data_IF_125811370582
#
_entry.id   IF_125811370582
#
_cell.length_a   1.000
_cell.length_b   1.000
_cell.length_c   1.000
_cell.angle_alpha   90.00
_cell.angle_beta   90.00
_cell.angle_gamma   90.00
#
_symmetry.space_group_name_H-M   'P 1'
#
loop_
_entity.id
_entity.type
_entity.pdbx_description
1 polymer ?
#
# COMPACT_ATOMS: atom_id res chain seq x y z
N UNK A 1 -10.50 -16.39 -8.16
CA UNK A 1 -10.21 -15.03 -7.77
C UNK A 1 -10.37 -14.34 -6.58
N UNK A 2 -11.80 -14.17 -5.85
CA UNK A 2 -11.96 -13.28 -4.98
C UNK A 2 -11.69 -13.99 -3.35
N UNK A 3 -11.50 -15.34 -3.39
CA UNK A 3 -11.54 -15.98 -2.65
C UNK A 3 -9.70 -16.15 -2.23
N UNK A 4 -8.86 -15.93 -3.06
CA UNK A 4 -7.65 -15.74 -3.25
C UNK A 4 -7.18 -14.29 -2.91
N UNK A 5 -7.86 -13.07 -3.09
CA UNK A 5 -7.52 -11.71 -2.58
C UNK A 5 -7.99 -11.78 -1.24
N UNK A 6 -9.21 -12.28 -0.68
CA UNK A 6 -9.71 -12.48 0.83
C UNK A 6 -8.28 -13.34 1.65
N UNK A 7 -7.72 -14.43 0.81
CA UNK A 7 -6.94 -14.82 2.09
C UNK A 7 -5.47 -14.06 1.97
N UNK A 8 -5.05 -13.29 0.50
CA UNK A 8 -3.75 -12.48 0.44
C UNK A 8 -4.35 -11.63 1.60
N UNK A 9 -4.95 -10.67 1.60
CA UNK A 9 -5.66 -9.48 2.46
C UNK A 9 -6.13 -9.70 4.05
N UNK A 10 -6.57 -11.38 4.72
CA UNK A 10 -6.60 -11.95 5.87
C UNK A 10 -4.87 -12.13 5.84
N UNK A 11 -4.28 -12.86 5.53
CA UNK A 11 -2.61 -13.11 5.56
C UNK A 11 -1.90 -11.51 6.08
N UNK A 12 -1.80 -10.56 5.48
CA UNK A 12 -1.42 -9.44 5.86
C UNK A 12 -2.50 -8.85 7.14
N UNK A 13 -3.33 -8.84 7.03
CA UNK A 13 -4.28 -8.35 8.08
C UNK A 13 -3.59 -8.78 9.55
N UNK A 14 -3.50 -10.27 9.08
CA UNK A 14 -2.82 -11.15 10.54
C UNK A 14 -1.39 -11.25 10.81
N UNK A 15 -0.88 -11.01 9.45
CA UNK A 15 0.79 -10.27 10.17
C UNK A 15 1.02 -9.18 10.59
N UNK A 16 -0.07 -8.10 10.26
CA UNK A 16 0.02 -6.41 10.76
C UNK A 16 -0.26 -7.06 12.19
N UNK A 17 -1.51 -7.87 12.14
CA UNK A 17 -1.81 -7.82 14.27
C UNK A 17 -0.39 -8.72 14.71
N UNK A 18 0.22 -9.59 14.19
CA UNK A 18 1.29 -10.45 14.97
C UNK A 18 2.56 -9.25 15.07
N UNK A 19 2.71 -8.33 14.00
CA UNK A 19 3.74 -7.39 14.36
C UNK A 19 3.07 -6.22 15.29
N UNK A 20 2.13 -6.23 15.17
CA UNK A 20 1.62 -5.33 16.55
C UNK A 20 1.55 -5.78 17.40
N UNK A 21 1.72 -7.09 18.15
CA UNK A 21 1.34 -7.75 19.20
C UNK A 21 2.97 -8.24 19.86
N UNK A 22 4.14 -8.16 18.65
CA UNK A 22 5.19 -8.55 19.05
C UNK A 22 6.20 -7.55 19.93
N UNK A 23 5.33 -6.15 19.32
CA UNK A 23 6.59 -4.89 18.89
C UNK A 23 7.62 -4.67 18.32
N UNK A 24 7.73 -5.62 17.13
CA UNK A 24 8.78 -5.56 16.58
C UNK A 24 8.82 -4.43 15.02
N UNK A 25 8.01 -3.73 15.13
CA UNK A 25 8.05 -3.11 14.26
C UNK A 25 8.87 -2.17 13.61
N UNK A 26 10.04 -1.51 14.83
CA UNK A 26 11.23 -0.82 14.84
C UNK A 26 12.51 -1.63 13.98
N UNK A 27 12.47 -2.34 14.91
CA UNK A 27 13.89 -3.94 14.00
C UNK A 27 13.28 -4.15 12.66
N UNK A 28 12.00 -4.20 12.62
CA UNK A 28 11.64 -4.84 11.55
C UNK A 28 11.57 -3.84 10.18
N UNK A 29 11.61 -2.51 10.33
CA UNK A 29 11.72 -1.04 9.63
C UNK A 29 12.88 -1.15 9.30
N UNK A 30 13.84 -0.97 9.98
CA UNK A 30 15.07 -0.70 9.81
C UNK A 30 15.51 -1.84 9.07
N UNK A 31 15.61 -2.86 9.25
CA UNK A 31 15.93 -4.14 8.32
C UNK A 31 15.90 -4.29 6.96
N UNK A 32 14.28 -3.71 6.52
CA UNK A 32 13.80 -3.99 5.30
C UNK A 32 14.23 -2.39 4.60
N UNK A 33 14.15 -1.30 5.24
CA UNK A 33 14.74 -0.02 4.69
C UNK A 33 16.37 -0.06 3.86
N UNK A 34 16.92 -0.66 5.36
CA UNK A 34 18.64 -0.88 4.58
C UNK A 34 19.01 -2.18 3.94
N UNK A 35 18.07 -3.37 4.15
CA UNK A 35 17.97 -3.90 2.30
C UNK A 35 17.42 -3.30 1.09
N UNK A 36 16.64 -2.48 1.62
CA UNK A 36 16.02 -1.52 0.06
C UNK A 36 16.79 -0.95 -0.26
N UNK A 37 18.02 -0.38 0.48
CA UNK A 37 19.32 0.85 0.03
C UNK A 37 20.25 -0.05 -0.31
N UNK A 38 20.43 -1.15 -0.67
CA UNK A 38 21.16 -2.18 -1.92
C UNK A 38 20.68 -1.63 -3.10
N UNK A 39 19.29 -1.42 -3.17
CA UNK A 39 19.27 -1.00 -4.80
C UNK A 39 18.59 0.51 -4.77
N UNK A 40 19.07 0.65 -6.13
CA UNK A 40 19.25 2.11 -6.41
C UNK A 40 18.37 2.87 -5.97
N UNK A 41 18.08 4.64 -5.43
CA UNK A 41 16.63 5.12 -5.26
C UNK A 41 15.73 5.49 -6.12
N UNK A 42 16.26 5.50 -7.07
CA UNK A 42 15.29 5.74 -8.55
C UNK A 42 14.49 4.55 -9.13
N UNK A 43 14.62 3.15 -8.44
CA UNK A 43 13.81 1.97 -8.52
C UNK A 43 12.79 2.09 -7.55
N UNK A 44 12.95 2.49 -5.93
CA UNK A 44 11.84 3.02 -5.38
C UNK A 44 11.18 4.30 -5.74
N UNK A 45 11.76 5.27 -5.96
CA UNK A 45 10.91 6.91 -6.15
C UNK A 45 9.92 5.97 -7.36
N UNK A 46 10.65 5.38 -8.24
CA UNK A 46 9.60 5.22 -9.60
C UNK A 46 7.88 4.25 -9.00
N UNK A 47 8.82 2.98 -8.14
CA UNK A 47 7.78 2.31 -7.71
C UNK A 47 6.60 2.69 -7.16
N UNK A 48 7.35 3.84 -6.17
CA UNK A 48 5.97 4.47 -5.43
C UNK A 48 5.09 5.74 -5.70
N UNK A 49 5.35 6.13 -7.14
CA UNK A 49 4.64 6.61 -8.07
C UNK A 49 3.49 5.74 -8.65
N UNK A 50 3.90 3.99 -8.83
CA UNK A 50 2.19 3.10 -8.85
C UNK A 50 1.57 2.96 -8.10
N UNK A 51 1.92 3.60 -6.90
CA UNK A 51 1.22 3.69 -5.55
C UNK A 51 0.36 5.00 -5.18
N UNK A 52 0.75 6.54 -6.08
CA UNK A 52 -0.04 7.15 -6.09
C UNK A 52 -1.61 7.32 -6.76
N UNK A 53 -2.33 7.92 -6.21
CA UNK A 53 -3.98 8.58 -6.89
C UNK A 53 -4.23 8.51 -8.15
N UNK A 54 -2.90 9.59 -8.61
CA UNK A 54 -3.26 9.98 -10.21
C UNK A 54 -2.70 8.64 -10.89
N UNK A 55 -1.75 7.79 -10.78
CA UNK A 55 -1.24 6.81 -12.01
C UNK A 55 -2.77 5.87 -11.40
N UNK A 56 -2.71 5.45 -10.37
CA UNK A 56 -3.62 4.28 -10.08
C UNK A 56 -5.50 4.80 -10.74
N UNK A 57 -5.37 5.86 -10.91
CA UNK A 57 -6.66 6.51 -11.83
C UNK A 57 -6.46 5.97 -12.97
N UNK A 58 -5.00 6.32 -13.75
CA UNK A 58 -4.94 6.54 -14.78
C UNK A 58 -4.84 5.19 -15.38
N UNK A 59 -4.09 4.48 -14.31
CA UNK A 59 -4.27 2.73 -14.96
C UNK A 59 -5.97 2.03 -14.88
N UNK A 60 -6.48 2.91 -14.15
CA UNK A 60 -7.95 1.93 -14.25
C UNK A 60 -9.00 3.02 -15.13
N UNK A 61 -8.86 3.62 -15.52
CA UNK A 61 -9.42 4.47 -16.47
C UNK A 61 -9.12 4.04 -18.01
N UNK A 62 -7.76 3.70 -18.43
CA UNK A 62 -7.12 2.86 -19.51
C UNK A 62 -7.90 1.42 -19.53
N UNK A 63 -7.94 0.67 -18.06
CA UNK A 63 -8.61 -0.36 -18.47
C UNK A 63 -10.30 -0.49 -18.21
N UNK A 64 -10.89 0.60 -17.65
CA UNK A 64 -12.09 0.60 -18.31
C UNK A 64 -12.48 1.01 -19.75
N UNK A 65 -11.37 1.45 -20.10
CA UNK A 65 -11.64 1.69 -21.79
C UNK A 65 -12.33 0.17 -22.30
N UNK A 66 -11.62 -0.95 -22.24
CA UNK A 66 -11.68 -2.12 -22.57
C UNK A 66 -12.76 -2.98 -21.27
N UNK A 67 -13.20 -2.78 -20.40
CA UNK A 67 -14.37 -2.93 -19.52
C UNK A 67 -15.17 -2.20 -18.54
N UNK A 68 -16.28 -1.65 -19.14
CA UNK A 68 -16.84 -0.64 -18.60
C UNK A 68 -16.89 -0.60 -17.13
N UNK A 69 -17.16 -1.56 -16.81
CA UNK A 69 -17.74 -2.29 -15.19
C UNK A 69 -17.27 -1.51 -14.53
N UNK A 70 -15.74 -1.85 -14.62
CA UNK A 70 -14.80 -1.49 -13.51
C UNK A 70 -14.88 -0.11 -13.31
N UNK A 71 -15.21 1.20 -14.49
CA UNK A 71 -15.10 1.98 -13.42
C UNK A 71 -16.27 2.21 -11.98
N UNK A 72 -17.03 2.12 -12.37
CA UNK A 72 -18.04 2.25 -11.46
C UNK A 72 -17.78 1.21 -9.60
N UNK A 73 -17.21 -0.53 -10.23
CA UNK A 73 -16.10 -0.54 -9.17
C UNK A 73 -14.91 0.45 -8.26
N UNK A 74 -14.46 0.55 -9.29
CA UNK A 74 -13.01 1.75 -9.23
C UNK A 74 -13.37 2.76 -8.17
N UNK A 75 -14.50 4.09 -8.57
CA UNK A 75 -15.06 4.54 -8.47
C UNK A 75 -14.99 4.28 -6.48
N UNK A 76 -16.05 3.57 -6.48
CA UNK A 76 -16.62 3.02 -5.66
C UNK A 76 -16.14 2.78 -4.28
N UNK A 77 -14.85 1.82 -4.84
CA UNK A 77 -13.73 1.09 -3.88
C UNK A 77 -13.00 2.34 -3.60
N UNK A 78 -12.35 3.45 -4.47
CA UNK A 78 -11.83 4.50 -3.75
C UNK A 78 -11.91 5.54 -2.72
N UNK A 79 -13.60 5.75 -3.42
CA UNK A 79 -14.50 6.40 -2.61
C UNK A 79 -14.68 6.02 -0.83
N UNK A 80 -14.82 4.54 -0.88
CA UNK A 80 -14.79 3.84 0.33
C UNK A 80 -13.31 3.85 1.46
N UNK A 81 -12.48 3.27 0.26
CA UNK A 81 -10.97 3.94 0.60
C UNK A 81 -10.66 4.86 1.64
N UNK A 82 -10.83 6.37 0.47
CA UNK A 82 -10.44 7.39 0.90
C UNK A 82 -11.45 7.82 2.14
N UNK A 83 -12.71 7.31 2.61
CA UNK A 83 -13.31 7.64 3.87
C UNK A 83 -12.29 6.49 5.01
N UNK A 84 -12.36 5.27 4.79
CA UNK A 84 -11.74 4.49 5.76
C UNK A 84 -10.54 4.62 6.19
N UNK A 85 -9.52 5.50 5.00
CA UNK A 85 -8.06 5.94 5.40
C UNK A 85 -8.11 7.22 6.01
N UNK A 86 -8.67 8.11 5.62
CA UNK A 86 -8.84 9.52 6.17
C UNK A 86 -9.53 9.00 7.59
N UNK A 87 -10.53 8.58 8.21
CA UNK A 87 -11.02 8.61 9.34
C UNK A 87 -9.71 8.08 10.09
N UNK A 88 -9.46 6.74 9.65
CA UNK A 88 -8.09 5.90 10.46
C UNK A 88 -7.27 7.31 10.77
N UNK A 89 -7.09 7.67 9.68
CA UNK A 89 -5.62 9.19 10.07
C UNK A 89 -6.03 10.12 11.43
N UNK A 90 -7.21 10.43 11.29
CA UNK A 90 -8.15 11.57 11.76
C UNK A 90 -8.19 10.70 13.61
N UNK A 91 -8.34 9.49 13.68
CA UNK A 91 -8.37 8.58 14.80
C UNK A 91 -6.90 8.23 15.57
N UNK A 92 -6.16 8.21 15.26
CA UNK A 92 -4.92 7.32 15.33
C UNK A 92 -3.84 8.33 15.17
N UNK A 93 -3.76 9.49 14.67
CA UNK A 93 -2.72 10.43 14.36
C UNK A 93 -1.17 9.95 14.40
N UNK A 94 -1.05 8.94 14.22
CA UNK A 94 0.39 8.22 14.02
C UNK A 94 1.30 8.70 13.79
N UNK A 95 2.92 8.86 14.50
CA UNK A 95 3.80 9.39 14.22
C UNK A 95 4.18 8.43 12.91
N UNK A 96 5.02 9.22 11.98
CA UNK A 96 5.89 8.20 10.87
C UNK A 96 7.44 8.25 11.12
N UNK A 97 7.83 7.23 10.39
CA UNK A 97 9.41 6.49 11.08
C UNK A 97 10.23 8.05 11.54
N UNK A 98 10.73 8.82 10.60
CA UNK A 98 11.48 10.07 10.48
C UNK A 98 11.48 11.10 11.83
N UNK A 99 9.80 10.94 12.37
CA UNK A 99 9.85 11.97 13.66
C UNK A 99 10.40 11.11 14.84
N UNK A 100 9.94 9.59 14.55
CA UNK A 100 10.39 8.97 15.68
C UNK A 100 11.74 8.47 15.86
N UNK A 101 12.15 8.03 15.09
CA UNK A 101 14.06 7.32 15.08
C UNK A 101 15.09 8.97 14.69
N UNK A 102 14.23 9.59 13.88
CA UNK A 102 15.21 11.48 13.31
C UNK A 102 15.41 10.76 11.92
N UNK A 103 15.95 11.65 10.78
CA UNK A 103 16.03 11.46 9.70
C UNK A 103 17.09 10.91 9.55
N UNK A 104 18.14 10.94 10.36
CA UNK A 104 19.52 10.16 10.28
C UNK A 104 19.64 8.93 10.61
N UNK A 105 18.70 8.41 11.26
CA UNK A 105 18.82 6.94 11.38
C UNK A 105 18.65 5.80 10.40
N UNK A 106 18.20 6.19 9.51
CA UNK A 106 17.43 5.49 8.14
C UNK A 106 18.00 6.03 6.90
N UNK A 107 17.50 5.06 5.60
CA UNK A 107 17.48 5.68 4.51
C UNK A 107 16.57 6.11 3.97
N UNK A 108 16.05 7.57 3.58
CA UNK A 108 15.12 8.61 3.05
C UNK A 108 15.43 8.86 2.01
N UNK A 109 14.38 8.67 0.81
CA UNK A 109 14.16 8.68 -0.44
C UNK A 109 12.74 9.47 -0.48
N UNK A 110 13.26 11.08 -1.23
CA UNK A 110 12.39 12.28 -1.44
C UNK A 110 12.13 12.85 -0.15
N UNK A 111 10.46 13.59 -0.04
CA UNK A 111 10.02 14.21 1.45
C UNK A 111 9.67 13.75 2.77
N UNK A 112 10.74 13.98 3.68
CA UNK A 112 10.30 13.75 4.72
C UNK A 112 9.10 14.34 5.87
N UNK A 113 8.43 13.07 5.42
CA UNK A 113 6.88 13.21 5.96
C UNK A 113 6.84 12.60 8.00
N UNK A 114 6.24 13.37 8.42
CA UNK A 114 6.13 13.22 10.10
C UNK A 114 4.91 12.88 10.88
N UNK A 115 3.73 13.11 10.28
CA UNK A 115 2.55 12.42 10.56
C UNK A 115 1.66 12.09 10.23
N UNK A 116 0.63 11.65 10.47
CA UNK A 116 -0.48 10.62 9.47
C UNK A 116 0.13 10.00 9.35
N UNK A 117 0.95 8.87 10.09
CA UNK A 117 1.49 7.44 9.15
C UNK A 117 0.62 6.54 9.11
N UNK A 118 -0.60 5.76 9.80
CA UNK A 118 -1.19 4.70 9.89
C UNK A 118 -2.60 5.19 9.35
N UNK A 119 -3.23 4.18 8.55
CA UNK A 119 -2.81 3.44 7.71
C UNK A 119 -2.20 4.30 6.49
N UNK A 120 -1.55 2.96 5.88
CA UNK A 120 0.01 3.36 4.23
C UNK A 120 -1.65 4.01 3.50
N UNK A 121 -1.53 4.96 3.14
CA UNK A 121 -2.82 5.75 1.87
C UNK A 121 -2.22 5.01 0.62
N UNK A 122 -0.69 5.43 0.03
CA UNK A 122 -0.44 4.45 -0.87
C UNK A 122 -0.36 2.97 -1.09
N UNK A 123 -0.27 2.47 -0.16
CA UNK A 123 -0.32 0.92 -0.18
C UNK A 123 -1.92 0.39 -0.23
N UNK A 124 -2.75 1.16 0.16
CA UNK A 124 -4.46 0.91 0.03
C UNK A 124 -4.59 1.37 -1.42
N UNK A 125 -4.10 2.53 -2.03
CA UNK A 125 -3.86 2.76 -3.28
C UNK A 125 -3.71 1.55 -4.54
N UNK A 126 -2.48 0.89 -4.10
CA UNK A 126 -1.60 0.32 -4.36
C UNK A 126 -1.98 -1.31 -4.91
N UNK A 127 -2.90 -1.50 -3.64
CA UNK A 127 -2.96 -3.09 -3.45
C UNK A 127 -4.82 -2.88 -3.67
N UNK A 128 -5.59 -1.78 -3.85
CA UNK A 128 -6.64 -1.61 -4.43
C UNK A 128 -6.54 -2.20 -5.85
N UNK A 129 -5.94 -1.08 -6.59
CA UNK A 129 -5.78 -0.96 -7.70
C UNK A 129 -5.45 -2.39 -8.15
N UNK A 130 -4.16 -2.86 -7.98
CA UNK A 130 -3.86 -4.12 -8.28
C UNK A 130 -4.58 -5.57 -8.06
N UNK A 131 -5.73 -5.35 -6.87
CA UNK A 131 -6.76 -6.07 -6.59
C UNK A 131 -7.70 -6.06 -7.86
N UNK A 132 -8.49 -4.59 -8.03
CA UNK A 132 -9.48 -4.50 -9.37
C UNK A 132 -9.39 -4.47 -10.52
N UNK A 133 -7.89 -4.36 -11.12
CA UNK A 133 -6.86 -5.15 -11.84
C UNK A 133 -6.83 -6.71 -12.38
N UNK A 134 -6.52 -7.22 -11.14
CA UNK A 134 -6.58 -8.83 -10.94
C UNK A 134 -7.78 -9.74 -11.41
N UNK A 135 -8.73 -9.14 -10.81
CA UNK A 135 -10.27 -9.75 -10.99
C UNK A 135 -10.51 -8.75 -12.61
N UNK A 136 -10.23 -8.05 -12.74
CA UNK A 136 -10.71 -7.88 -14.41
C UNK A 136 -9.59 -8.52 -15.06
N UNK A 137 -8.16 -8.64 -15.65
CA UNK A 137 -7.65 -9.54 -15.79
C UNK A 137 -7.03 -10.77 -15.20
N UNK A 138 -7.66 -12.15 -15.19
CA UNK A 138 -6.75 -13.26 -14.08
C UNK A 138 -5.29 -13.60 -15.10
N UNK A 139 -5.28 -13.67 -16.16
CA UNK A 139 -4.31 -14.45 -16.58
C UNK A 139 -3.26 -13.50 -16.41
N UNK A 140 -3.06 -12.31 -16.02
CA UNK A 140 -2.11 -11.32 -15.77
C UNK A 140 -1.85 -11.11 -14.42
N UNK A 141 -2.86 -12.10 -13.45
CA UNK A 141 -2.96 -11.52 -11.96
C UNK A 141 -2.03 -11.72 -10.93
N UNK A 142 -0.91 -12.58 -11.39
CA UNK A 142 0.29 -12.64 -10.64
C UNK A 142 1.03 -11.28 -11.07
N UNK A 143 1.38 -11.17 -12.30
CA UNK A 143 2.28 -10.03 -12.00
C UNK A 143 1.65 -8.65 -11.62
N UNK A 144 0.50 -8.54 -12.17
CA UNK A 144 -0.66 -7.68 -11.21
C UNK A 144 0.01 -6.75 -9.56
N UNK A 145 -0.48 -8.54 -9.16
CA UNK A 145 -0.60 -8.44 -7.37
C UNK A 145 0.84 -7.66 -7.05
N UNK A 146 1.79 -8.73 -8.44
CA UNK A 146 3.35 -8.36 -7.47
C UNK A 146 3.47 -7.09 -8.00
N UNK A 147 3.58 -6.26 -8.42
CA UNK A 147 3.57 -5.00 -8.89
C UNK A 147 3.26 -4.34 -8.16
N UNK A 148 1.94 -4.42 -7.83
CA UNK A 148 1.13 -3.65 -6.31
C UNK A 148 1.69 -4.11 -4.98
N UNK A 149 2.22 -5.15 -4.59
CA UNK A 149 2.59 -5.35 -3.76
C UNK A 149 4.39 -4.53 -3.69
N UNK A 150 5.06 -5.02 -4.82
CA UNK A 150 6.23 -3.70 -4.72
C UNK A 150 6.33 -2.21 -4.57
N UNK A 151 4.77 -2.00 -5.31
CA UNK A 151 4.32 -0.40 -5.41
C UNK A 151 4.02 0.13 -3.45
N UNK A 152 3.53 -1.29 -3.08
CA UNK A 152 2.94 -0.83 -1.72
C UNK A 152 4.41 -0.88 -0.79
N UNK A 153 5.39 -1.82 -0.86
CA UNK A 153 6.25 -1.91 -0.10
C UNK A 153 7.64 -1.22 -0.15
N UNK A 154 7.22 -0.21 -1.58
CA UNK A 154 8.29 0.85 -1.82
C UNK A 154 7.99 1.92 -0.55
N UNK A 155 7.08 2.13 0.20
CA UNK A 155 6.83 2.89 1.27
C UNK A 155 7.61 2.91 2.73
N UNK A 156 8.03 1.46 2.28
CA UNK A 156 8.83 1.07 3.56
C UNK A 156 10.62 1.43 2.79
N UNK A 157 11.17 1.24 1.98
CA UNK A 157 11.91 1.28 1.28
C UNK A 157 11.93 2.96 1.30
N UNK A 158 11.44 3.58 0.94
CA UNK A 158 11.45 5.42 0.77
C UNK A 158 11.30 5.81 1.96
N UNK A 159 11.25 5.11 3.03
CA UNK A 159 11.53 5.56 4.57
C UNK A 159 10.25 6.15 4.86
N UNK A 160 8.96 6.18 4.26
CA UNK A 160 7.67 7.20 4.98
C UNK A 160 6.75 6.26 5.36
N UNK A 161 6.53 4.75 5.87
CA UNK A 161 5.96 4.63 6.68
C UNK A 161 6.26 3.25 7.31
N UNK A 162 5.55 2.64 8.76
CA UNK A 162 5.90 1.53 9.05
C UNK A 162 5.66 0.47 8.26
N UNK A 163 6.20 -0.60 8.54
CA UNK A 163 5.79 -1.79 8.19
C UNK A 163 4.12 -2.24 8.36
N UNK A 164 3.61 -1.78 9.20
CA UNK A 164 2.48 -2.32 9.81
C UNK A 164 1.39 -1.18 9.30
N UNK A 165 1.88 -0.08 8.51
CA UNK A 165 0.81 1.10 7.87
C UNK A 165 0.96 0.25 6.56
N UNK A 166 1.77 -0.37 6.04
CA UNK A 166 1.79 -0.88 4.36
C UNK A 166 0.94 -2.08 4.73
N UNK A 167 1.34 -3.25 5.56
CA UNK A 167 0.77 -4.00 5.67
C UNK A 167 -1.15 -3.69 6.00
N UNK A 168 -1.72 -3.26 6.95
CA UNK A 168 -3.05 -3.30 7.02
C UNK A 168 -3.85 -2.23 5.89
N UNK A 169 -2.62 -0.99 5.35
CA UNK A 169 -3.37 -0.39 3.83
C UNK A 169 -3.60 -1.02 2.75
N UNK A 170 -2.34 -2.08 2.46
CA UNK A 170 -2.39 -3.41 1.50
C UNK A 170 -3.62 -4.44 1.88
N UNK A 171 -3.99 -4.54 3.19
CA UNK A 171 -5.07 -5.76 3.51
C UNK A 171 -6.53 -5.31 3.20
N UNK A 172 -6.40 -3.88 3.45
CA UNK A 172 -7.96 -3.14 3.20
C UNK A 172 -8.21 -2.65 1.68
N UNK A 173 -6.80 -2.13 1.13
CA UNK A 173 -6.90 -1.83 -0.26
C UNK A 173 -7.80 -3.25 -1.51
N UNK A 174 -7.32 -4.50 -0.95
CA UNK A 174 -7.65 -5.91 -1.31
C UNK A 174 -8.78 -6.40 -0.72
N UNK A 175 -9.39 -5.95 0.33
CA UNK A 175 -10.55 -6.58 0.65
C UNK A 175 -11.86 -5.47 -0.02
N UNK A 176 -11.25 -4.17 0.16
CA UNK A 176 -12.74 -2.97 -0.42
C UNK A 176 -12.26 -3.38 -2.26
N UNK A 177 -11.32 -4.01 -2.89
CA UNK A 177 -11.19 -4.72 -4.26
C UNK A 177 -12.13 -5.82 -4.11
N UNK A 178 -12.26 -6.53 -3.35
CA UNK A 178 -13.63 -7.49 -3.67
C UNK A 178 -14.78 -7.74 -3.27
N UNK A 179 -15.11 -6.52 -2.72
CA UNK A 179 -16.49 -5.77 -1.90
C UNK A 179 -17.44 -5.89 -2.70
N UNK A 180 -17.19 -5.73 -4.11
CA UNK A 180 -18.39 -5.42 -5.48
C UNK A 180 -17.77 -6.66 -6.90
#
# INVERSE_FOLDING_TARGET
MNNALIAMATTLLLAALALWLSDAQVELFLLLNQASSQLPDWLWANLTLLADTLWAVAALLIAASFRPQLFVKALLTFLLGALIVHLAKAGFDASRPALVLGKEAFHIIGPTLKHHSFPSGHAFTAMATAGLLALTFPRAAIAILTIGALAAFSRIAVGAHWPLDVLVGGGLGLLTAVSW
#
